data_IF_188958515028
#
_entry.id   IF_188958515028
#
_cell.length_a   1.000
_cell.length_b   1.000
_cell.length_c   1.000
_cell.angle_alpha   90.00
_cell.angle_beta   90.00
_cell.angle_gamma   90.00
#
_symmetry.space_group_name_H-M   'P 1'
#
loop_
_entity.id
_entity.type
_entity.pdbx_description
1 polymer ?
#
# COMPACT_ATOMS: atom_id res chain seq x y z
N UNK A 1 -32.32 -5.25 20.63
CA UNK A 1 -31.64 -5.07 19.31
C UNK A 1 -30.52 -3.79 19.43
N UNK A 2 -29.48 -4.56 18.74
CA UNK A 2 -28.29 -4.18 19.36
C UNK A 2 -27.70 -2.97 18.56
N UNK A 3 -28.47 -1.35 19.02
CA UNK A 3 -27.94 -0.03 18.78
C UNK A 3 -26.00 -0.40 18.59
N UNK A 4 -25.72 -0.14 16.78
CA UNK A 4 -24.27 -0.21 16.82
C UNK A 4 -24.66 1.53 16.76
N UNK A 5 -23.86 2.05 18.10
CA UNK A 5 -23.91 3.97 18.03
C UNK A 5 -23.15 4.32 16.74
N UNK A 6 -23.66 4.88 16.18
CA UNK A 6 -23.25 6.25 15.30
C UNK A 6 -22.36 6.37 15.31
N UNK A 7 -21.67 5.91 15.13
CA UNK A 7 -19.54 6.66 15.36
C UNK A 7 -19.49 8.18 14.41
N UNK A 8 -19.91 9.19 15.57
CA UNK A 8 -19.65 10.11 14.84
C UNK A 8 -18.56 10.56 14.38
N UNK A 9 -17.96 10.75 13.01
CA UNK A 9 -17.05 10.74 12.49
C UNK A 9 -16.03 12.21 12.08
N UNK A 10 -17.00 13.10 12.80
CA UNK A 10 -16.38 14.05 13.35
C UNK A 10 -15.56 14.18 14.14
N UNK A 11 -15.15 12.94 15.03
CA UNK A 11 -13.74 13.34 16.16
C UNK A 11 -12.60 12.50 15.61
N UNK A 12 -12.85 12.22 14.50
CA UNK A 12 -11.40 11.62 14.18
C UNK A 12 -10.69 12.87 12.74
N UNK A 13 -10.11 13.46 14.22
CA UNK A 13 -8.80 14.02 13.31
C UNK A 13 -7.51 13.35 12.41
N UNK A 14 -8.27 13.51 11.49
CA UNK A 14 -6.89 13.07 10.42
C UNK A 14 -5.78 13.74 10.07
N UNK A 15 -4.72 13.36 11.00
CA UNK A 15 -3.37 13.70 10.59
C UNK A 15 -3.30 14.80 9.73
N UNK A 16 -3.01 16.09 9.47
CA UNK A 16 -2.47 16.76 8.25
C UNK A 16 -1.64 15.69 7.32
N UNK A 17 -2.32 15.06 6.28
CA UNK A 17 -1.08 13.84 5.10
C UNK A 17 -0.39 15.44 4.97
N UNK A 18 1.16 14.89 5.38
CA UNK A 18 2.43 15.43 4.80
C UNK A 18 1.96 16.21 3.10
N UNK A 19 1.81 17.51 3.51
CA UNK A 19 1.37 17.72 1.63
C UNK A 19 2.47 18.55 0.91
N UNK A 20 3.55 17.86 1.17
CA UNK A 20 5.07 17.72 0.43
C UNK A 20 5.58 17.12 -0.54
N UNK A 21 5.42 15.66 -0.58
CA UNK A 21 5.25 14.16 -1.61
C UNK A 21 4.64 14.53 -2.40
N UNK A 22 5.37 15.11 -3.69
CA UNK A 22 4.26 15.31 -4.82
C UNK A 22 4.51 13.55 -5.16
N UNK A 23 2.81 12.95 -5.43
CA UNK A 23 2.88 11.86 -5.49
C UNK A 23 2.96 11.56 -7.17
N UNK A 24 3.53 10.77 -7.20
CA UNK A 24 3.72 9.93 -8.15
C UNK A 24 2.23 9.48 -9.42
N UNK A 25 2.24 9.83 -10.30
CA UNK A 25 0.97 9.41 -11.27
C UNK A 25 0.82 7.78 -10.98
N UNK A 26 -0.44 7.48 -10.78
CA UNK A 26 -1.17 6.62 -10.33
C UNK A 26 -0.65 5.71 -11.90
N UNK A 27 -0.05 4.33 -10.92
CA UNK A 27 0.17 2.78 -11.76
C UNK A 27 -1.03 2.54 -12.19
N UNK A 28 -1.55 1.80 -13.73
CA UNK A 28 -2.39 0.68 -14.55
C UNK A 28 -2.30 -0.53 -13.08
N UNK A 29 -3.21 -1.27 -13.42
CA UNK A 29 -3.85 -2.76 -12.58
C UNK A 29 -2.54 -3.41 -12.80
N UNK A 30 -2.23 -3.56 -14.25
CA UNK A 30 -1.03 -4.53 -14.47
C UNK A 30 0.53 -3.79 -14.26
N UNK A 31 0.54 -2.81 -14.04
CA UNK A 31 1.31 -1.89 -13.58
C UNK A 31 2.02 -2.51 -12.35
N UNK A 32 1.32 -2.11 -11.19
CA UNK A 32 1.02 -2.78 -10.12
C UNK A 32 1.73 -4.17 -9.77
N UNK A 33 0.86 -4.96 -10.71
CA UNK A 33 1.26 -6.18 -10.44
C UNK A 33 2.93 -6.70 -11.02
N UNK A 34 3.29 -6.18 -12.30
CA UNK A 34 4.87 -5.86 -12.69
C UNK A 34 5.66 -5.82 -11.59
N UNK A 35 5.50 -4.86 -10.88
CA UNK A 35 6.15 -3.77 -9.60
C UNK A 35 6.59 -4.65 -8.93
N UNK A 36 5.00 -5.49 -8.59
CA UNK A 36 5.19 -5.99 -7.46
C UNK A 36 5.94 -7.98 -7.33
N UNK A 37 5.96 -7.70 -8.77
CA UNK A 37 6.61 -9.33 -9.32
C UNK A 37 8.13 -8.97 -9.21
N UNK A 38 9.01 -7.51 -9.75
CA UNK A 38 10.06 -7.29 -9.70
C UNK A 38 10.10 -7.29 -8.12
N UNK A 39 9.42 -6.74 -7.05
CA UNK A 39 9.41 -6.49 -6.02
C UNK A 39 10.23 -7.73 -5.59
N UNK A 40 9.49 -8.85 -5.57
CA UNK A 40 9.78 -10.00 -5.02
C UNK A 40 10.54 -11.06 -5.17
N UNK A 41 11.30 -10.95 -6.58
CA UNK A 41 12.04 -11.42 -7.31
C UNK A 41 13.52 -10.83 -6.23
N UNK A 42 13.31 -9.48 -6.29
CA UNK A 42 14.90 -8.73 -5.40
C UNK A 42 14.78 -9.27 -4.05
N UNK A 43 13.62 -9.23 -3.67
CA UNK A 43 13.40 -9.91 -1.78
C UNK A 43 14.13 -11.36 -2.07
N UNK A 44 13.77 -12.09 -3.29
CA UNK A 44 13.89 -13.71 -2.74
C UNK A 44 15.70 -14.02 -3.27
N UNK A 45 16.10 -12.50 -4.11
CA UNK A 45 17.83 -12.65 -4.36
C UNK A 45 18.64 -12.28 -3.79
N UNK A 46 17.92 -11.96 -2.58
CA UNK A 46 18.61 -11.28 -1.20
C UNK A 46 19.52 -10.39 -1.86
N UNK A 47 20.82 -9.94 -1.00
CA UNK A 47 21.33 -8.66 -0.82
C UNK A 47 21.31 -7.77 0.20
N UNK A 48 21.87 -6.36 -0.34
CA UNK A 48 21.64 -5.20 0.94
C UNK A 48 20.21 -4.24 0.99
N UNK A 49 18.95 -4.58 -0.46
CA UNK A 49 17.91 -3.81 -0.25
C UNK A 49 17.01 -4.96 -0.83
N UNK A 50 17.68 -6.34 -0.35
CA UNK A 50 15.93 -7.27 0.01
C UNK A 50 15.32 -7.11 1.17
N UNK A 51 15.55 -6.46 2.33
CA UNK A 51 14.62 -6.18 3.76
C UNK A 51 13.87 -5.00 3.02
N UNK A 52 14.11 -3.93 2.37
CA UNK A 52 13.12 -3.10 1.69
C UNK A 52 12.28 -3.27 0.63
N UNK A 53 12.89 -4.07 -0.28
CA UNK A 53 12.39 -5.11 -1.25
C UNK A 53 11.04 -6.08 -0.74
N UNK A 54 11.27 -6.66 0.07
CA UNK A 54 9.95 -7.35 1.15
C UNK A 54 8.95 -6.52 1.57
N UNK A 55 9.48 -5.11 2.45
CA UNK A 55 8.54 -4.66 2.71
C UNK A 55 7.51 -3.79 1.74
N UNK A 56 8.32 -2.91 0.55
CA UNK A 56 7.82 -2.42 -0.37
C UNK A 56 6.36 -3.41 -1.06
N UNK A 57 7.04 -4.86 -1.26
CA UNK A 57 6.42 -5.83 -1.69
C UNK A 57 4.70 -5.96 -0.81
N UNK A 58 4.76 -6.34 0.55
CA UNK A 58 3.66 -6.00 0.92
C UNK A 58 2.90 -4.95 1.58
N UNK A 59 3.77 -4.06 1.37
CA UNK A 59 2.55 -2.33 1.04
C UNK A 59 2.06 -2.52 0.00
N UNK A 60 2.28 -2.63 -0.60
CA UNK A 60 1.85 -2.51 -2.51
C UNK A 60 1.38 -3.40 -2.72
N UNK A 61 1.29 -4.88 -2.31
CA UNK A 61 0.27 -5.79 -2.51
C UNK A 61 -0.72 -5.91 -1.95
N UNK A 62 -0.70 -5.08 -0.35
CA UNK A 62 -2.04 -5.13 0.64
C UNK A 62 -3.35 -3.74 -0.29
N UNK A 63 -2.34 -3.03 -1.66
CA UNK A 63 -2.75 -2.04 -2.02
C UNK A 63 -3.73 -2.36 -3.57
N UNK A 64 -3.32 -3.74 -3.97
CA UNK A 64 -3.67 -3.94 -5.33
C UNK A 64 -5.08 -5.44 -5.25
N UNK A 65 -6.09 -4.87 -5.92
CA UNK A 65 -7.46 -6.10 -5.78
C UNK A 65 -7.21 -7.12 -5.91
N UNK A 66 -7.35 -8.42 -5.58
CA UNK A 66 -7.59 -9.72 -5.42
C UNK A 66 -8.11 -9.94 -6.96
N UNK A 67 -7.31 -10.23 -8.40
CA UNK A 67 -7.68 -10.95 -9.40
C UNK A 67 -8.79 -12.06 -9.16
N UNK A 68 -9.93 -11.79 -9.70
CA UNK A 68 -11.43 -12.40 -9.55
C UNK A 68 -11.47 -13.53 -10.60
#
# INVERSE_FOLDING_TARGET
MDGYDHLDLDEIDFAPVEHDVERLRLLTLGEAYDLLHVLRTVAQEGGTVAGEADRLAREIGARIPSAD
#
